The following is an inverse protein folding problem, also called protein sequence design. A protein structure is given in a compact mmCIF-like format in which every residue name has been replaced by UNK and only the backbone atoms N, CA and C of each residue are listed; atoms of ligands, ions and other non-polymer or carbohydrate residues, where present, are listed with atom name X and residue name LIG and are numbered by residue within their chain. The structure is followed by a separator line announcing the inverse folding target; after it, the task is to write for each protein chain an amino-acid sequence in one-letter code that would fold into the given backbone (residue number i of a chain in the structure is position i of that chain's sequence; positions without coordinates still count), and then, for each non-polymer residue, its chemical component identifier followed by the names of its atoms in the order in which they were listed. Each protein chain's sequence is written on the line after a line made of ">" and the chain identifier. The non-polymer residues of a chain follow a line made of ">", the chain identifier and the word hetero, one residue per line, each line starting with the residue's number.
data_IF_041299403449
#
_entry.id   IF_041299403449
#
_cell.length_a   1.000
_cell.length_b   1.000
_cell.length_c   1.000
_cell.angle_alpha   90.00
_cell.angle_beta   90.00
_cell.angle_gamma   90.00
#
_symmetry.space_group_name_H-M   'P 1'
#
loop_
_entity.id
_entity.type
_entity.pdbx_description
1 polymer ?
#
# COMPACT_ATOMS: atom_id res chain seq x y z
N UNK A 1 -15.93 15.14 3.00
CA UNK A 1 -16.42 13.38 2.95
C UNK A 1 -17.08 12.89 4.08
N UNK A 2 -17.81 12.24 4.21
CA UNK A 2 -18.49 11.86 5.46
C UNK A 2 -17.84 10.65 5.64
N UNK A 3 -17.25 9.69 4.33
CA UNK A 3 -17.05 8.21 5.01
C UNK A 3 -15.23 9.11 5.34
N UNK A 4 -14.70 9.66 4.77
CA UNK A 4 -13.15 10.43 5.69
C UNK A 4 -13.63 10.76 7.28
N UNK A 5 -14.48 11.46 7.38
CA UNK A 5 -14.98 12.06 8.68
C UNK A 5 -15.01 10.92 9.68
N UNK A 6 -15.68 9.85 9.27
CA UNK A 6 -16.05 8.75 10.02
C UNK A 6 -14.75 8.04 10.40
N UNK A 7 -13.79 7.47 9.68
CA UNK A 7 -12.79 6.88 9.22
C UNK A 7 -11.79 7.83 10.51
N UNK A 8 -11.73 8.81 10.52
CA UNK A 8 -11.24 9.75 11.25
C UNK A 8 -11.49 10.43 12.74
N UNK A 9 -13.32 10.10 12.72
CA UNK A 9 -13.45 10.05 14.29
C UNK A 9 -13.39 8.23 14.79
N UNK A 10 -13.35 7.49 14.09
CA UNK A 10 -13.38 6.10 14.72
C UNK A 10 -11.48 5.90 15.09
N UNK A 11 -10.57 6.82 14.59
CA UNK A 11 -9.20 6.50 15.13
C UNK A 11 -8.75 7.42 16.43
N UNK A 12 -9.95 8.67 16.66
CA UNK A 12 -9.75 9.10 17.91
C UNK A 12 -9.99 8.48 19.29
N UNK A 13 -11.44 7.59 19.02
CA UNK A 13 -11.87 6.77 19.81
C UNK A 13 -10.72 5.74 19.61
N UNK A 14 -10.27 5.05 18.57
CA UNK A 14 -9.73 3.71 18.79
C UNK A 14 -8.34 3.73 17.49
N UNK A 15 -7.43 4.62 17.97
CA UNK A 15 -6.29 4.78 17.50
C UNK A 15 -5.87 3.25 17.28
N UNK A 16 -5.58 2.58 17.44
CA UNK A 16 -5.19 1.25 17.29
C UNK A 16 -5.95 0.06 15.98
N UNK A 17 -6.88 1.03 15.76
CA UNK A 17 -7.70 0.09 14.30
C UNK A 17 -7.51 0.34 12.96
N UNK A 18 -6.39 -0.84 12.83
CA UNK A 18 -5.69 -0.72 11.51
C UNK A 18 -6.88 -0.38 10.28
N UNK A 19 -7.72 -0.83 10.24
CA UNK A 19 -8.80 -0.87 9.80
C UNK A 19 -9.35 0.67 8.76
N UNK A 20 -9.23 1.80 10.06
CA UNK A 20 -9.16 2.85 10.10
C UNK A 20 -8.47 3.42 9.01
N UNK A 21 -6.96 3.11 9.45
CA UNK A 21 -5.81 3.74 8.77
C UNK A 21 -5.99 3.27 6.94
N UNK A 22 -6.39 1.92 6.82
CA UNK A 22 -6.09 1.19 5.86
C UNK A 22 -7.32 2.23 4.83
N UNK A 23 -8.68 2.27 5.96
CA UNK A 23 -9.71 2.59 4.23
C UNK A 23 -9.73 4.38 4.30
N UNK A 24 -8.40 4.97 5.41
CA UNK A 24 -8.19 6.19 5.01
C UNK A 24 -7.50 6.75 3.49
N UNK A 25 -6.38 5.13 3.77
CA UNK A 25 -5.52 5.02 2.94
C UNK A 25 -5.86 5.45 1.57
N UNK A 26 -7.04 4.35 1.46
CA UNK A 26 -7.71 4.42 0.25
C UNK A 26 -8.58 5.53 -0.53
N UNK A 27 -8.86 6.22 0.61
CA UNK A 27 -9.70 7.84 0.32
C UNK A 27 -8.52 8.52 -0.05
N UNK A 28 -7.72 8.31 0.37
CA UNK A 28 -6.37 9.38 -0.27
C UNK A 28 -5.92 9.21 -1.46
N UNK A 29 -5.91 7.68 -1.70
CA UNK A 29 -5.27 6.93 -2.75
C UNK A 29 -6.39 7.52 -4.44
N UNK A 30 -7.32 7.93 -3.96
CA UNK A 30 -8.82 8.34 -4.71
C UNK A 30 -8.90 9.73 -5.15
N UNK A 31 -7.99 10.27 -3.83
CA UNK A 31 -8.24 11.56 -3.82
C UNK A 31 -6.36 11.73 -4.58
N UNK A 32 -5.97 11.07 -4.98
CA UNK A 32 -4.83 11.20 -5.55
C UNK A 32 -3.56 11.98 -4.64
N UNK A 33 -3.90 11.64 -3.19
CA UNK A 33 -2.59 12.40 -2.21
C UNK A 33 -1.82 11.53 -1.70
N UNK A 34 -0.61 11.37 -2.76
CA UNK A 34 0.09 10.46 -2.36
C UNK A 34 0.58 10.68 -0.76
N UNK A 35 1.13 11.59 0.01
CA UNK A 35 1.64 11.42 0.97
C UNK A 35 0.91 11.26 2.04
N UNK A 36 -0.46 11.43 1.91
CA UNK A 36 -1.03 11.38 3.07
C UNK A 36 -1.64 9.45 2.62
N UNK A 37 -2.07 8.92 1.78
CA UNK A 37 -1.92 7.61 1.53
C UNK A 37 -0.75 7.12 2.30
N UNK A 38 0.41 7.64 1.46
CA UNK A 38 1.76 6.59 2.24
C UNK A 38 1.58 6.56 3.85
N UNK A 39 1.47 7.93 4.50
CA UNK A 39 0.79 8.05 5.89
C UNK A 39 0.36 6.94 6.66
N UNK A 40 -0.93 6.76 5.92
CA UNK A 40 -1.59 5.94 6.61
C UNK A 40 -1.75 4.52 6.34
N UNK A 41 -0.94 4.01 5.15
CA UNK A 41 -0.23 2.66 5.14
C UNK A 41 0.66 2.28 6.02
N UNK A 42 1.81 3.45 6.13
CA UNK A 42 2.56 2.64 7.32
C UNK A 42 2.09 2.71 8.52
N UNK A 43 1.51 3.69 9.02
CA UNK A 43 0.51 3.41 10.24
C UNK A 43 -0.18 1.87 9.93
N UNK A 44 -0.47 1.47 9.36
CA UNK A 44 -1.91 -0.07 8.86
C UNK A 44 -0.68 -0.69 9.11
N UNK A 45 0.53 -0.34 8.57
CA UNK A 45 1.17 -1.78 8.86
C UNK A 45 2.02 -2.07 9.57
N UNK A 46 2.18 -0.73 10.86
CA UNK A 46 2.77 -1.02 11.65
C UNK A 46 1.99 -1.70 12.88
N UNK A 47 0.73 -1.19 12.58
CA UNK A 47 -0.58 -1.68 14.02
C UNK A 47 -0.86 -3.46 13.11
N UNK A 48 -0.88 -4.06 11.91
CA UNK A 48 -1.21 -4.89 11.39
C UNK A 48 0.32 -5.51 10.33
N UNK A 49 1.66 -5.59 10.33
CA UNK A 49 2.03 -6.51 9.94
C UNK A 49 1.70 -7.09 8.88
N UNK A 50 1.04 -8.22 9.15
CA UNK A 50 0.52 -9.24 7.78
C UNK A 50 -1.04 -8.63 6.93
N UNK A 51 -1.03 -6.94 6.94
CA UNK A 51 -2.00 -6.86 5.95
C UNK A 51 -1.52 -6.75 4.80
N UNK A 52 -2.17 -7.67 3.71
CA UNK A 52 -1.52 -8.12 2.44
C UNK A 52 -2.34 -6.62 1.96
N UNK A 53 -3.35 -6.38 2.01
CA UNK A 53 -4.09 -4.90 1.11
C UNK A 53 -2.73 -3.70 1.04
N UNK A 54 -2.87 -3.40 2.46
CA UNK A 54 -1.74 -2.69 2.90
C UNK A 54 -0.57 -2.48 2.13
N UNK A 55 0.14 -3.86 2.28
CA UNK A 55 1.23 -3.86 1.61
C UNK A 55 1.40 -3.72 0.00
N UNK A 56 -0.05 -4.28 -0.85
CA UNK A 56 0.39 -4.23 -2.12
C UNK A 56 -0.07 -2.73 -2.34
N UNK A 57 -0.66 -1.90 -1.95
CA UNK A 57 -0.84 -0.83 -2.25
C UNK A 57 0.75 0.17 -1.65
N UNK A 58 1.11 -0.16 -0.66
CA UNK A 58 2.24 0.90 -0.90
C UNK A 58 3.54 -0.05 -1.52
N UNK A 59 3.28 -1.48 -2.44
CA UNK A 59 4.67 -1.51 -3.51
C UNK A 59 4.16 -0.88 -4.62
N UNK A 60 2.57 -0.93 -5.18
CA UNK A 60 2.05 0.14 -6.38
C UNK A 60 2.78 1.96 -5.62
N UNK A 61 2.98 2.37 -4.56
CA UNK A 61 3.09 3.20 -4.68
C UNK A 61 4.46 3.95 -4.85
N UNK A 62 5.40 2.25 -4.65
CA UNK A 62 7.64 2.28 -4.80
C UNK A 62 7.04 1.99 -6.45
N UNK A 63 6.73 1.64 -6.65
CA UNK A 63 6.20 1.31 -8.32
C UNK A 63 6.87 2.48 -9.20
N UNK A 64 5.23 3.38 -9.14
CA UNK A 64 5.41 4.23 -9.03
C UNK A 64 6.53 5.52 -9.03
N UNK A 65 7.19 5.38 -7.90
CA UNK A 65 8.22 6.31 -7.75
C UNK A 65 10.02 5.40 -8.15
N UNK A 66 9.39 4.49 -9.07
CA UNK A 66 10.92 3.40 -9.28
C UNK A 66 11.68 3.38 -8.18
N UNK A 67 11.50 3.07 -7.33
CA UNK A 67 12.03 2.51 -6.31
C UNK A 67 12.26 0.79 -6.59
N UNK A 68 12.91 0.51 -7.68
CA UNK A 68 12.87 -0.75 -7.50
C UNK A 68 13.56 -1.63 -6.59
N UNK A 69 14.38 -1.72 -5.65
CA UNK A 69 14.77 -1.97 -5.02
C UNK A 69 14.10 -2.66 -3.54
N UNK A 70 13.53 -1.47 -3.24
CA UNK A 70 11.88 -1.35 -1.99
C UNK A 70 11.10 -2.07 -2.95
N UNK A 71 10.92 -2.42 -3.97
CA UNK A 71 10.06 -2.82 -4.61
C UNK A 71 9.70 -4.61 -4.60
N UNK A 72 11.05 -5.21 -4.85
CA UNK A 72 11.44 -6.32 -4.72
C UNK A 72 11.46 -7.14 -2.96
N UNK A 73 12.07 -6.02 -2.21
CA UNK A 73 11.88 -6.14 -0.68
C UNK A 73 10.46 -6.21 -0.28
N UNK A 74 9.20 -5.43 -0.61
CA UNK A 74 7.98 -5.66 -0.43
C UNK A 74 7.27 -6.55 -0.72
N UNK A 75 8.09 -7.21 -1.86
CA UNK A 75 7.67 -8.27 -2.47
C UNK A 75 7.88 -9.34 -2.02
N UNK A 76 8.60 -9.28 -1.72
CA UNK A 76 9.41 -10.65 -0.76
C UNK A 76 8.38 -10.34 0.46
N UNK A 77 8.26 -9.98 1.23
CA UNK A 77 7.33 -9.90 2.27
C UNK A 77 5.38 -9.80 2.36
N UNK A 78 5.51 -9.43 1.25
CA UNK A 78 4.26 -9.71 0.58
C UNK A 78 3.78 -11.16 0.35
N UNK A 79 4.90 -12.40 -0.33
CA UNK A 79 4.83 -13.44 -0.76
C UNK A 79 5.39 -14.12 0.75
N UNK A 80 5.45 -14.13 1.49
CA UNK A 80 5.79 -14.08 3.01
C UNK A 80 4.63 -13.96 3.51
N UNK A 81 3.32 -13.28 3.78
CA UNK A 81 2.39 -13.05 4.61
C UNK A 81 1.16 -13.22 3.83
N UNK A 82 1.12 -13.76 2.11
CA UNK A 82 -0.39 -13.27 1.67
C UNK A 82 -1.02 -15.12 1.79
N UNK A 83 -2.12 -14.58 2.10
CA UNK A 83 -3.27 -15.98 2.29
C UNK A 83 -4.51 -15.68 1.19
N UNK A 84 -4.59 -14.46 0.61
CA UNK A 84 -5.64 -14.10 -0.07
C UNK A 84 -5.58 -13.46 -1.08
N UNK A 85 -4.10 -12.47 -1.86
CA UNK A 85 -3.30 -12.07 -2.68
C UNK A 85 -2.47 -12.51 -2.97
N UNK A 86 -2.14 -13.76 -2.59
CA UNK A 86 -1.15 -14.34 -3.68
C UNK A 86 -1.03 -14.09 -5.65
N UNK A 87 -1.98 -14.37 -5.51
CA UNK A 87 -1.92 -13.88 -7.17
C UNK A 87 -1.53 -13.08 -7.18
N UNK A 88 -1.49 -11.73 -6.73
CA UNK A 88 -1.47 -10.53 -7.20
C UNK A 88 0.30 -10.54 -7.49
N UNK A 89 1.50 -11.43 -7.01
CA UNK A 89 2.62 -11.60 -6.90
C UNK A 89 3.04 -11.26 -8.86
N UNK A 90 1.76 -12.23 -9.10
CA UNK A 90 2.49 -11.93 -10.88
C UNK A 90 2.02 -10.99 -11.62
N UNK A 91 1.14 -9.81 -11.20
CA UNK A 91 1.19 -8.41 -11.39
C UNK A 91 2.06 -7.93 -10.83
N UNK A 92 2.60 -8.11 -9.86
CA UNK A 92 4.02 -6.86 -9.37
C UNK A 92 4.80 -7.40 -9.95
N UNK A 93 5.23 -8.57 -10.26
CA UNK A 93 6.12 -8.89 -11.23
C UNK A 93 6.54 -8.43 -12.63
N UNK A 94 5.43 -8.34 -13.50
CA UNK A 94 5.13 -7.91 -14.67
C UNK A 94 5.19 -6.11 -14.81
N UNK A 95 4.72 -6.01 -13.40
CA UNK A 95 4.75 -4.33 -13.46
C UNK A 95 6.30 -3.57 -13.06
N UNK A 96 7.32 -4.21 -12.48
CA UNK A 96 8.37 -4.18 -12.19
C UNK A 96 9.28 -4.26 -13.22
N UNK A 97 8.90 -5.57 -14.37
CA UNK A 97 9.69 -5.70 -15.29
C UNK A 97 9.36 -4.58 -16.16
N UNK A 98 8.12 -4.70 -16.75
CA UNK A 98 7.50 -3.42 -17.50
C UNK A 98 7.96 -1.75 -16.94
N UNK A 99 8.12 -1.54 -15.99
CA UNK A 99 8.53 -0.25 -14.92
C UNK A 99 10.27 -0.30 -15.29
N UNK A 100 10.82 -1.80 -14.84
CA UNK A 100 12.50 -1.36 -15.74
C UNK A 100 12.81 -1.59 -16.62
N UNK A 101 12.16 -1.88 -17.46
CA UNK A 101 12.28 -1.89 -19.07
C UNK A 101 12.29 -0.38 -19.71
N UNK A 102 11.22 0.25 -19.11
CA UNK A 102 10.91 1.46 -19.55
C UNK A 102 11.73 2.60 -19.13
N UNK A 103 12.01 2.23 -18.06
CA UNK A 103 13.56 2.74 -17.22
C UNK A 103 14.52 2.92 -18.03
N UNK A 104 15.04 1.58 -18.48
CA UNK A 104 16.18 1.59 -19.26
C UNK A 104 16.71 1.96 -20.57
N UNK A 105 15.54 2.28 -21.26
CA UNK A 105 15.17 2.68 -22.74
C UNK A 105 14.84 4.16 -22.86
N UNK A 106 14.85 4.64 -21.64
CA UNK A 106 15.08 6.43 -21.37
C UNK A 106 16.57 6.69 -21.13
#
# INVERSE_FOLDING_TARGET
>A
EVSKFLFQRNIVFNPKDAKSYLYLAKIYNLEENEKEELKNLETTLLLDPKNEEAMYMLIQIELKKSNFSEVKDLTKRFNSICLKFCKKIKDIEQKLKDAQAKEASN
#
